data_IF_638927009399
#
_entry.id   IF_638927009399
#
_cell.length_a   1.000
_cell.length_b   1.000
_cell.length_c   1.000
_cell.angle_alpha   90.00
_cell.angle_beta   90.00
_cell.angle_gamma   90.00
#
_symmetry.space_group_name_H-M   'P 1'
#
loop_
_entity.id
_entity.type
_entity.pdbx_description
1 polymer ?
#
# COMPACT_ATOMS: atom_id res chain seq x y z
N UNK A 1 -6.67 -13.02 17.58
CA UNK A 1 -7.10 -11.90 16.85
C UNK A 1 -5.34 -11.68 16.55
N UNK A 2 -5.37 -12.29 15.38
CA UNK A 2 -3.75 -12.20 14.88
C UNK A 2 -4.29 -10.72 13.77
N UNK A 3 -3.04 -10.13 13.82
CA UNK A 3 -2.95 -8.84 13.10
C UNK A 3 -1.58 -8.97 11.83
N UNK A 4 -2.51 -9.07 10.48
CA UNK A 4 -2.19 -9.30 9.07
C UNK A 4 -1.27 -8.18 9.16
N UNK A 5 -0.51 -8.07 8.08
CA UNK A 5 0.69 -6.51 7.70
C UNK A 5 0.60 -6.77 6.14
N UNK A 6 0.84 -5.63 5.02
CA UNK A 6 1.06 -5.81 4.12
C UNK A 6 1.84 -4.53 3.91
N UNK A 7 2.87 -4.26 2.74
CA UNK A 7 3.35 -3.51 2.08
C UNK A 7 3.17 -2.96 0.79
N UNK A 8 2.90 -1.68 0.22
CA UNK A 8 3.04 -1.29 -1.42
C UNK A 8 4.34 -0.43 -1.22
N UNK A 9 5.03 -0.92 -2.59
CA UNK A 9 6.48 0.34 -2.53
C UNK A 9 5.80 0.75 -3.76
N UNK A 10 5.81 2.12 -3.62
CA UNK A 10 5.56 2.95 -4.87
C UNK A 10 6.78 3.86 -5.27
N UNK A 11 6.75 4.21 -6.65
CA UNK A 11 8.23 4.83 -7.17
C UNK A 11 7.78 5.85 -7.75
N UNK A 12 7.64 6.87 -8.00
CA UNK A 12 7.22 8.90 -8.60
C UNK A 12 5.58 8.13 -9.09
N UNK A 13 4.87 7.17 -8.22
CA UNK A 13 3.49 7.02 -8.55
C UNK A 13 3.03 6.23 -9.71
N UNK A 14 3.92 4.84 -9.72
CA UNK A 14 3.73 3.85 -10.22
C UNK A 14 4.29 2.40 -9.14
N UNK A 15 3.74 1.42 -9.11
CA UNK A 15 3.53 0.59 -8.36
C UNK A 15 3.35 -0.84 -9.34
N UNK A 16 4.14 -1.71 -8.65
CA UNK A 16 4.16 -3.48 -9.17
C UNK A 16 2.48 -4.01 -8.67
N UNK A 17 1.53 -4.55 -9.11
CA UNK A 17 0.64 -5.70 -8.90
C UNK A 17 0.21 -6.71 -9.95
N UNK A 18 0.49 -7.75 -9.50
CA UNK A 18 0.59 -9.04 -9.98
C UNK A 18 1.53 -8.86 -10.81
N UNK A 19 2.38 -8.33 -11.25
CA UNK A 19 3.56 -8.79 -12.19
C UNK A 19 2.85 -7.41 -13.11
N UNK A 20 2.30 -6.64 -12.98
CA UNK A 20 1.94 -5.24 -14.11
C UNK A 20 2.11 -3.97 -13.19
N UNK A 21 3.09 -3.16 -13.87
CA UNK A 21 3.71 -1.80 -13.45
C UNK A 21 1.95 -0.72 -13.90
N UNK A 22 1.76 -0.49 -12.89
CA UNK A 22 0.17 0.56 -12.68
C UNK A 22 1.03 1.80 -12.08
N UNK A 23 0.59 3.06 -12.53
CA UNK A 23 0.83 3.88 -12.64
C UNK A 23 -1.08 4.72 -11.71
N UNK A 24 -0.57 5.02 -10.07
CA UNK A 24 -1.73 4.93 -9.74
C UNK A 24 -1.94 6.70 -8.88
N UNK A 25 -2.66 7.53 -8.43
CA UNK A 25 -2.23 8.13 -7.36
C UNK A 25 -2.32 7.09 -6.06
N UNK A 26 -1.72 7.44 -4.87
CA UNK A 26 -1.21 6.78 -3.73
C UNK A 26 -2.66 7.08 -2.73
N UNK A 27 -4.03 7.95 -2.99
CA UNK A 27 -5.08 7.87 -2.75
C UNK A 27 -5.85 6.47 -3.29
N UNK A 28 -6.01 6.45 -4.61
CA UNK A 28 -6.51 5.26 -5.44
C UNK A 28 -6.21 4.00 -5.14
N UNK A 29 -4.75 3.88 -4.04
CA UNK A 29 -4.08 2.56 -3.92
C UNK A 29 -4.43 2.11 -2.30
N UNK A 30 -4.41 3.22 -1.36
CA UNK A 30 -5.33 3.25 -0.35
C UNK A 30 -6.79 2.97 -0.18
N UNK A 31 -7.07 3.61 -1.13
CA UNK A 31 -8.74 3.11 -0.91
C UNK A 31 -9.06 1.66 -1.62
N UNK A 32 -8.20 1.16 -2.84
CA UNK A 32 -8.76 0.02 -2.76
C UNK A 32 -8.07 -1.16 -1.78
N UNK A 33 -7.31 -0.82 -0.67
CA UNK A 33 -6.94 -1.72 0.40
C UNK A 33 -8.19 -1.49 1.58
N UNK A 34 -8.23 -0.20 1.52
CA UNK A 34 -9.96 -0.33 2.47
C UNK A 34 -10.82 -0.95 2.29
N UNK A 35 -11.30 -1.15 0.64
CA UNK A 35 -12.56 -1.97 0.65
C UNK A 35 -12.25 -3.46 0.86
N UNK A 36 -10.93 -4.24 0.59
CA UNK A 36 -10.44 -5.44 1.04
C UNK A 36 -10.45 -5.36 2.96
N UNK A 37 -10.72 -4.75 3.60
CA UNK A 37 -10.79 -4.30 5.36
C UNK A 37 -9.56 -4.27 5.52
N UNK A 38 -8.31 -3.70 4.65
CA UNK A 38 -7.03 -3.20 5.42
C UNK A 38 -7.26 -1.35 5.92
N UNK A 39 -6.47 -1.61 6.98
CA UNK A 39 -6.78 -0.15 7.07
C UNK A 39 -4.93 0.05 7.26
N UNK A 40 -5.04 1.67 6.51
CA UNK A 40 -3.54 2.29 6.04
C UNK A 40 -2.95 2.46 7.33
N UNK A 41 -1.74 2.45 7.72
CA UNK A 41 -1.46 2.89 9.21
C UNK A 41 0.05 4.03 8.71
N UNK A 42 0.85 3.87 7.77
CA UNK A 42 1.60 4.77 7.64
C UNK A 42 2.60 4.75 6.39
N UNK A 43 3.20 5.30 5.55
CA UNK A 43 4.00 5.98 5.05
C UNK A 43 5.74 5.53 5.02
N UNK A 44 6.61 5.40 4.95
CA UNK A 44 7.66 4.72 4.50
C UNK A 44 8.35 5.57 3.67
N UNK A 45 8.84 6.25 3.59
CA UNK A 45 9.74 6.92 2.51
C UNK A 45 11.21 6.70 2.48
N UNK A 46 12.10 6.71 1.45
CA UNK A 46 13.07 6.74 0.93
C UNK A 46 14.30 7.72 0.91
N UNK A 47 13.24 8.99 0.63
CA UNK A 47 13.84 10.34 0.35
C UNK A 47 14.44 10.63 -1.27
N UNK A 48 14.33 9.52 -2.27
CA UNK A 48 13.98 9.28 -3.69
C UNK A 48 13.20 9.15 -4.62
N UNK A 49 12.05 9.25 -3.74
CA UNK A 49 11.25 9.39 -4.50
C UNK A 49 9.70 7.94 -4.75
N UNK A 50 10.48 7.26 -4.05
CA UNK A 50 10.20 5.72 -3.63
C UNK A 50 9.60 5.82 -2.10
N UNK A 51 7.98 5.65 -1.98
CA UNK A 51 7.32 5.05 -0.92
C UNK A 51 7.21 3.50 -0.54
N UNK A 52 7.12 3.36 1.11
CA UNK A 52 6.23 2.44 0.76
C UNK A 52 5.15 2.35 1.86
N UNK A 53 3.76 2.03 1.46
CA UNK A 53 2.96 2.43 2.07
C UNK A 53 2.11 1.30 2.81
N UNK A 54 2.10 1.21 4.29
CA UNK A 54 1.88 0.07 5.17
C UNK A 54 0.20 -0.16 5.38
N UNK A 55 -0.35 -1.41 5.56
CA UNK A 55 -1.28 -1.57 5.37
C UNK A 55 -1.29 -3.06 6.76
N UNK A 56 -3.29 -2.96 7.82
CA UNK A 56 -3.09 -3.77 8.64
C UNK A 56 -4.25 -4.27 8.72
N UNK A 57 -4.67 -5.62 8.92
CA UNK A 57 -6.02 -5.96 8.60
C UNK A 57 -6.31 -7.00 10.16
N UNK A 58 -6.86 -7.00 10.92
CA UNK A 58 -7.58 -8.11 12.01
C UNK A 58 -8.16 -9.30 11.22
N UNK A 59 -7.22 -10.11 11.68
CA UNK A 59 -7.72 -11.70 11.42
C UNK A 59 -8.64 -12.57 11.96
N UNK A 60 -9.53 -12.77 11.79
CA UNK A 60 -10.65 -13.83 12.41
C UNK A 60 -10.05 -15.60 12.64
#
# INVERSE_FOLDING_TARGET
NIMEYEYKVVHSGSFWRNGVLQTRSVAEIIHDFAKQGWRFVQTISDGGGTIALVFEKESH
#
